data_IF_443182841973
#
_entry.id   IF_443182841973
#
_cell.length_a   1.000
_cell.length_b   1.000
_cell.length_c   1.000
_cell.angle_alpha   90.00
_cell.angle_beta   90.00
_cell.angle_gamma   90.00
#
_symmetry.space_group_name_H-M   'P 1'
#
loop_
_entity.id
_entity.type
_entity.pdbx_description
1 polymer ?
#
# COMPACT_ATOMS: atom_id res chain seq x y z
N UNK A 1 -62.84 -2.62 -41.31
CA UNK A 1 -61.21 -2.25 -41.11
C UNK A 1 -61.36 -1.25 -40.28
N UNK A 2 -61.06 -1.61 -38.94
CA UNK A 2 -60.12 -1.24 -38.11
C UNK A 2 -59.09 -0.44 -38.27
N UNK A 3 -58.57 0.75 -37.63
CA UNK A 3 -58.16 0.47 -36.32
C UNK A 3 -58.75 1.69 -35.12
N UNK A 4 -58.65 0.97 -33.91
CA UNK A 4 -58.51 1.64 -33.00
C UNK A 4 -57.75 2.73 -32.31
N UNK A 5 -58.10 3.16 -31.23
CA UNK A 5 -57.96 4.67 -30.40
C UNK A 5 -56.79 4.29 -29.68
N UNK A 6 -56.00 5.37 -29.99
CA UNK A 6 -54.74 5.22 -28.58
C UNK A 6 -54.86 6.93 -28.13
N UNK A 7 -55.68 7.11 -27.04
CA UNK A 7 -55.21 8.35 -26.50
C UNK A 7 -54.78 7.83 -24.83
N UNK A 8 -53.78 8.40 -25.01
CA UNK A 8 -53.25 7.81 -23.55
C UNK A 8 -52.22 9.04 -22.89
N UNK A 9 -52.62 10.15 -21.73
CA UNK A 9 -52.23 10.94 -21.29
C UNK A 9 -51.21 10.74 -20.17
N UNK A 10 -50.20 11.31 -20.65
CA UNK A 10 -49.51 11.83 -19.25
C UNK A 10 -49.96 11.26 -18.17
N UNK A 11 -48.67 10.52 -17.06
CA UNK A 11 -48.39 10.06 -15.79
C UNK A 11 -46.93 10.78 -15.69
N UNK A 12 -46.57 11.79 -15.14
CA UNK A 12 -45.28 12.57 -14.14
C UNK A 12 -44.48 11.03 -13.36
N UNK A 13 -43.24 11.11 -13.83
CA UNK A 13 -41.98 10.46 -12.66
C UNK A 13 -42.44 10.47 -11.73
N UNK A 14 -41.69 9.79 -10.63
CA UNK A 14 -40.59 10.09 -9.78
C UNK A 14 -39.24 9.49 -9.93
N UNK A 15 -38.79 10.48 -9.64
CA UNK A 15 -37.19 9.58 -9.86
C UNK A 15 -36.76 8.79 -8.26
N UNK A 16 -35.41 8.42 -8.47
CA UNK A 16 -34.62 8.12 -7.23
C UNK A 16 -33.44 7.65 -7.93
N UNK A 17 -32.27 8.83 -7.37
CA UNK A 17 -31.39 9.44 -7.44
C UNK A 17 -30.59 7.99 -6.99
N UNK A 18 -28.99 7.54 -7.34
CA UNK A 18 -28.03 7.38 -6.47
C UNK A 18 -27.50 5.46 -6.53
N UNK A 19 -26.63 5.09 -6.12
CA UNK A 19 -25.44 5.54 -7.58
C UNK A 19 -25.09 4.04 -7.61
N UNK A 20 -23.75 3.92 -8.18
CA UNK A 20 -22.84 3.05 -8.15
C UNK A 20 -22.90 1.74 -9.13
N UNK A 21 -22.27 1.59 -9.70
CA UNK A 21 -21.26 0.51 -10.83
C UNK A 21 -19.43 1.61 -10.96
N UNK A 22 -18.79 1.27 -10.42
CA UNK A 22 -17.33 1.77 -11.22
C UNK A 22 -16.75 0.46 -11.15
N UNK A 23 -17.75 -0.72 -12.26
CA UNK A 23 -16.95 -1.70 -12.38
C UNK A 23 -15.84 -1.90 -13.60
N UNK A 24 -14.94 -1.12 -13.68
CA UNK A 24 -13.74 -1.15 -13.68
C UNK A 24 -12.56 -0.71 -13.05
N UNK A 25 -12.01 -1.59 -12.11
CA UNK A 25 -11.01 -1.40 -10.80
C UNK A 25 -10.92 -2.61 -10.59
N UNK A 26 -10.68 -3.32 -11.02
CA UNK A 26 -10.38 -4.97 -10.41
C UNK A 26 -9.31 -5.85 -11.50
N UNK A 27 -8.12 -5.17 -11.34
CA UNK A 27 -7.16 -6.40 -12.05
C UNK A 27 -5.88 -5.66 -10.89
N UNK A 28 -5.46 -5.27 -10.87
CA UNK A 28 -4.73 -4.72 -9.98
C UNK A 28 -4.47 -4.68 -8.31
N UNK A 29 -5.64 -5.23 -7.85
CA UNK A 29 -5.34 -4.92 -6.02
C UNK A 29 -4.44 -5.23 -5.05
N UNK A 30 -3.67 -6.51 -5.86
CA UNK A 30 -3.02 -7.55 -5.34
C UNK A 30 -2.00 -6.92 -5.02
N UNK A 31 -1.26 -6.88 -5.82
CA UNK A 31 0.65 -6.31 -6.00
C UNK A 31 0.70 -5.25 -5.51
N UNK A 32 -0.20 -4.33 -5.68
CA UNK A 32 0.02 -2.91 -4.64
C UNK A 32 -0.30 -2.68 -3.62
N UNK A 33 -1.12 -3.58 -2.96
CA UNK A 33 -1.08 -4.08 -2.20
C UNK A 33 0.10 -4.82 -1.16
N UNK A 34 0.83 -5.58 -1.56
CA UNK A 34 1.80 -6.38 -1.07
C UNK A 34 3.62 -5.48 -1.03
N UNK A 35 3.19 -4.20 -2.45
CA UNK A 35 4.23 -3.74 -2.06
C UNK A 35 4.20 -2.99 -0.80
N UNK A 36 3.21 -2.29 -0.69
CA UNK A 36 2.52 -0.74 0.48
C UNK A 36 2.53 -1.94 1.60
N UNK A 37 2.59 -3.20 1.66
CA UNK A 37 2.73 -3.52 2.83
C UNK A 37 4.46 -3.90 3.24
N UNK A 38 4.90 -4.33 2.33
CA UNK A 38 6.42 -4.74 2.42
C UNK A 38 7.24 -2.65 2.91
N UNK A 39 6.73 -2.23 2.61
CA UNK A 39 7.40 -0.69 3.05
C UNK A 39 6.88 -0.35 4.45
N UNK A 40 5.61 -0.46 5.18
CA UNK A 40 5.41 -0.33 6.39
C UNK A 40 6.11 -1.28 6.99
N UNK A 41 6.75 -2.69 6.72
CA UNK A 41 7.37 -3.55 7.25
C UNK A 41 8.86 -3.34 7.61
N UNK A 42 9.55 -2.49 6.52
CA UNK A 42 10.61 -1.99 6.25
C UNK A 42 10.86 -0.81 7.17
N UNK A 43 9.68 0.16 7.31
CA UNK A 43 10.01 1.24 8.28
C UNK A 43 9.43 1.01 9.75
N UNK A 44 9.16 -0.02 10.62
CA UNK A 44 8.57 -0.99 11.48
C UNK A 44 9.93 -1.75 11.68
N UNK A 45 11.13 -2.22 11.11
CA UNK A 45 12.32 -3.03 11.61
C UNK A 45 13.20 -1.64 11.06
N UNK A 46 13.40 -0.83 10.66
CA UNK A 46 14.30 0.32 11.03
C UNK A 46 14.12 1.10 12.02
N UNK A 47 12.92 1.10 12.53
CA UNK A 47 12.76 2.21 13.64
C UNK A 47 12.98 1.18 15.05
N UNK A 48 12.85 0.05 15.00
CA UNK A 48 13.34 -1.09 15.80
C UNK A 48 14.85 -1.26 16.00
N UNK A 49 15.32 -1.64 15.17
CA UNK A 49 16.53 -1.51 14.70
C UNK A 49 17.35 -0.22 15.36
N UNK A 50 16.54 1.33 14.90
CA UNK A 50 17.20 2.17 15.98
C UNK A 50 17.36 2.17 17.32
N UNK A 51 16.12 1.91 17.90
CA UNK A 51 15.99 1.91 19.18
C UNK A 51 16.96 0.43 19.93
N UNK A 52 16.93 -0.18 19.21
CA UNK A 52 17.94 -1.38 19.62
C UNK A 52 19.43 -1.58 19.40
N UNK A 53 20.10 -0.80 18.56
CA UNK A 53 21.56 -0.77 18.06
C UNK A 53 21.76 0.57 17.53
N UNK A 54 20.85 1.54 17.29
CA UNK A 54 21.23 2.97 16.65
C UNK A 54 22.46 3.55 17.30
N UNK A 55 22.79 3.01 18.43
CA UNK A 55 24.01 4.29 18.64
C UNK A 55 25.49 3.20 18.09
N UNK A 56 25.42 2.15 17.85
CA UNK A 56 26.00 1.30 17.42
C UNK A 56 26.88 1.53 16.50
N UNK A 57 28.49 0.96 15.63
CA UNK A 57 28.66 1.42 14.26
C UNK A 57 27.97 1.12 12.88
N UNK A 58 28.22 1.30 12.29
CA UNK A 58 27.22 1.25 11.04
C UNK A 58 27.24 0.00 10.38
N UNK A 59 28.07 -0.94 10.77
CA UNK A 59 28.53 -1.81 10.41
C UNK A 59 27.43 -2.74 11.20
N UNK A 60 27.83 -2.75 12.46
CA UNK A 60 26.46 -3.60 13.18
C UNK A 60 25.31 -2.97 13.29
N UNK A 61 24.53 -2.02 13.01
CA UNK A 61 23.42 -1.50 12.33
C UNK A 61 22.86 -2.35 11.33
N UNK A 62 23.80 -1.88 10.34
CA UNK A 62 23.59 -2.64 9.03
C UNK A 62 23.76 -4.57 9.07
N UNK A 63 24.68 -4.87 9.60
CA UNK A 63 24.48 -6.49 10.03
C UNK A 63 23.22 -6.58 10.63
N UNK A 64 22.51 -5.92 11.70
CA UNK A 64 21.18 -6.55 12.34
C UNK A 64 20.28 -6.32 11.99
N UNK A 65 20.66 -5.04 10.81
CA UNK A 65 19.14 -4.65 9.89
C UNK A 65 18.95 -5.87 8.37
N UNK A 66 20.07 -6.45 8.11
CA UNK A 66 20.31 -7.26 7.14
C UNK A 66 19.69 -8.42 7.57
N UNK A 67 19.84 -9.15 9.20
CA UNK A 67 19.21 -10.29 9.19
C UNK A 67 17.39 -9.84 9.67
N UNK A 68 17.39 -8.91 10.01
CA UNK A 68 15.57 -8.53 10.07
C UNK A 68 14.61 -8.70 8.79
N UNK A 69 15.64 -7.78 8.45
CA UNK A 69 14.65 -7.56 6.72
C UNK A 69 14.79 -9.15 6.42
N UNK A 70 15.71 -10.38 6.35
CA UNK A 70 15.28 -11.84 5.68
C UNK A 70 14.71 -12.62 6.87
N UNK A 71 14.48 -11.98 8.11
CA UNK A 71 13.82 -12.54 8.85
C UNK A 71 12.44 -12.58 8.50
N UNK A 72 12.06 -11.39 8.27
CA UNK A 72 10.99 -10.50 7.57
C UNK A 72 10.39 -11.44 6.49
N UNK A 73 11.31 -11.93 5.58
CA UNK A 73 11.25 -12.83 4.07
C UNK A 73 11.19 -10.82 2.87
N UNK A 74 12.15 -10.26 3.34
CA UNK A 74 12.28 -8.68 2.45
C UNK A 74 13.54 -8.69 2.24
N UNK A 75 14.02 -8.71 1.10
CA UNK A 75 15.13 -8.77 0.15
C UNK A 75 15.27 -7.49 -0.32
N UNK A 76 16.55 -6.84 0.36
CA UNK A 76 16.70 -5.52 -0.01
C UNK A 76 18.09 -5.80 0.02
N UNK A 77 18.86 -4.71 -1.21
CA UNK A 77 20.50 -4.81 -1.54
C UNK A 77 21.37 -4.12 -0.49
N UNK A 78 22.31 -5.41 -0.57
CA UNK A 78 23.47 -4.55 0.60
C UNK A 78 23.96 -3.04 0.75
N UNK A 79 23.80 -2.56 -0.87
CA UNK A 79 24.14 -1.01 -0.80
C UNK A 79 22.53 -0.13 0.27
N UNK A 80 21.67 -0.31 -0.23
CA UNK A 80 20.69 0.22 0.25
C UNK A 80 20.56 -0.01 1.50
N UNK A 81 20.42 -1.04 2.17
CA UNK A 81 20.76 -1.99 3.82
C UNK A 81 22.04 -0.99 4.54
N UNK A 82 22.94 -0.67 3.66
CA UNK A 82 23.88 0.50 4.04
C UNK A 82 23.15 1.58 4.32
N UNK A 83 22.54 2.37 3.32
CA UNK A 83 22.18 3.46 3.74
C UNK A 83 21.18 3.59 4.70
N UNK A 84 20.41 3.05 4.75
CA UNK A 84 19.71 3.11 5.97
C UNK A 84 20.26 2.44 7.55
N UNK A 85 21.45 1.94 7.00
CA UNK A 85 22.10 2.19 8.76
C UNK A 85 22.77 3.16 8.81
N UNK A 86 23.30 4.18 7.80
CA UNK A 86 23.60 5.55 7.78
C UNK A 86 22.39 6.37 8.35
N UNK A 87 21.22 6.12 8.00
CA UNK A 87 20.54 7.21 8.34
C UNK A 87 19.89 6.95 10.09
N UNK A 88 19.84 5.40 10.33
CA UNK A 88 19.79 5.05 11.51
C UNK A 88 20.53 5.77 12.89
N UNK A 89 22.05 5.78 11.94
CA UNK A 89 23.52 6.17 12.98
C UNK A 89 23.70 7.71 13.32
N UNK A 90 22.94 8.15 12.03
CA UNK A 90 22.77 9.88 11.85
C UNK A 90 21.30 10.19 12.57
N UNK A 91 20.76 9.13 13.08
CA UNK A 91 19.20 9.91 13.18
C UNK A 91 18.23 10.40 12.45
N UNK A 92 18.72 10.68 11.08
CA UNK A 92 17.88 11.22 10.07
C UNK A 92 16.83 10.50 9.36
N UNK A 93 15.35 10.10 9.96
CA UNK A 93 14.94 9.52 9.21
C UNK A 93 13.74 10.13 9.37
#
# INVERSE_FOLDING_TARGET
MEHENVDDRAAEMPGNDSPLEPEQAQEVPLLAQNEASEVDKVAGIVVQTRSDVGDKSIDEIAHVLHQRLNDSSIELPDSEVRELAKQIATGTT
#
